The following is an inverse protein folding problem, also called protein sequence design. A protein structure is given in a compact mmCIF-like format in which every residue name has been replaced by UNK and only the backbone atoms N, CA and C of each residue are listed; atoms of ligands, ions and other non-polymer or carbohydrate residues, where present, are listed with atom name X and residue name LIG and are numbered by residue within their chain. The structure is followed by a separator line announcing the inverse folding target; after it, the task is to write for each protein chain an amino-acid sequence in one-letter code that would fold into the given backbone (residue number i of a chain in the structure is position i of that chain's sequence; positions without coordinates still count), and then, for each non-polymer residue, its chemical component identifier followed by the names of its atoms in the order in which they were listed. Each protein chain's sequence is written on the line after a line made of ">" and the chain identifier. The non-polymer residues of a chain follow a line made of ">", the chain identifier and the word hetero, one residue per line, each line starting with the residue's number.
data_IF_752132167390
#
_entry.id   IF_752132167390
#
_cell.length_a   1.000
_cell.length_b   1.000
_cell.length_c   1.000
_cell.angle_alpha   90.00
_cell.angle_beta   90.00
_cell.angle_gamma   90.00
#
_symmetry.space_group_name_H-M   'P 1'
#
loop_
_entity.id
_entity.type
_entity.pdbx_description
1 polymer ?
#
# COMPACT_ATOMS: atom_id res chain seq x y z
N UNK A 1 -54.30 -1.82 14.07
CA UNK A 1 -53.77 -1.22 15.18
C UNK A 1 -52.33 -1.61 15.79
N UNK A 2 -51.07 -0.82 15.41
CA UNK A 2 -49.81 -0.77 16.53
C UNK A 2 -49.50 -2.30 16.65
N UNK A 3 -48.05 -2.66 16.42
CA UNK A 3 -46.97 -1.92 16.53
C UNK A 3 -45.50 -2.49 15.99
N UNK A 4 -45.38 -1.74 15.06
CA UNK A 4 -43.65 -1.80 14.48
C UNK A 4 -42.89 -2.08 15.58
N UNK A 5 -42.19 -2.84 15.64
CA UNK A 5 -41.03 -3.63 16.28
C UNK A 5 -39.57 -3.35 15.62
N UNK A 6 -38.81 -2.34 15.23
CA UNK A 6 -37.78 -2.43 13.95
C UNK A 6 -36.14 -2.84 15.15
N UNK A 7 -36.20 -4.04 15.11
CA UNK A 7 -35.24 -4.29 15.95
C UNK A 7 -34.38 -3.96 15.02
N UNK A 8 -33.64 -2.83 14.88
CA UNK A 8 -32.17 -2.63 14.15
C UNK A 8 -30.62 -3.18 14.71
N UNK A 9 -30.70 -4.67 14.53
CA UNK A 9 -29.24 -4.84 14.77
C UNK A 9 -28.08 -4.56 13.99
N UNK A 10 -27.62 -3.31 13.93
CA UNK A 10 -26.46 -2.78 13.66
C UNK A 10 -24.97 -3.75 14.38
N UNK A 11 -24.62 -4.77 13.10
CA UNK A 11 -23.22 -5.54 13.33
C UNK A 11 -22.37 -4.36 13.66
N UNK A 12 -21.27 -3.77 14.86
CA UNK A 12 -20.26 -3.53 14.57
C UNK A 12 -19.55 -4.36 13.78
N UNK A 13 -19.17 -4.01 12.48
CA UNK A 13 -18.03 -4.12 12.01
C UNK A 13 -16.89 -3.55 12.69
N UNK A 14 -15.75 -4.02 13.88
CA UNK A 14 -14.71 -3.20 14.31
C UNK A 14 -13.59 -2.88 13.14
N UNK A 15 -13.48 -1.37 13.63
CA UNK A 15 -12.37 -1.14 12.47
C UNK A 15 -11.10 -1.59 12.87
N UNK A 16 -10.60 -2.54 12.04
CA UNK A 16 -9.51 -2.97 12.32
C UNK A 16 -8.82 -1.92 10.69
N UNK A 17 -8.74 -0.44 11.34
CA UNK A 17 -7.66 0.23 11.06
C UNK A 17 -6.27 0.02 11.99
N UNK A 18 -5.27 -0.94 11.26
CA UNK A 18 -4.23 -1.15 11.77
C UNK A 18 -3.59 0.39 11.39
N UNK A 19 -3.06 0.75 12.19
CA UNK A 19 -2.31 1.55 12.36
C UNK A 19 -1.27 1.77 10.88
N UNK A 20 -1.97 2.79 10.54
CA UNK A 20 -1.24 3.91 9.07
C UNK A 20 -0.44 5.02 10.03
N UNK A 21 0.53 4.26 10.93
CA UNK A 21 1.15 5.22 11.44
C UNK A 21 2.90 5.37 11.44
N UNK A 22 2.53 5.94 9.83
CA UNK A 22 4.08 6.80 9.20
C UNK A 22 4.41 8.12 9.30
N UNK A 23 4.23 8.83 10.68
CA UNK A 23 4.19 9.95 10.76
C UNK A 23 5.62 10.66 10.03
N UNK A 24 6.26 9.98 9.46
CA UNK A 24 7.82 10.53 8.38
C UNK A 24 7.41 10.40 7.03
N UNK A 25 6.73 11.23 6.09
CA UNK A 25 6.25 10.93 5.37
C UNK A 25 7.76 11.87 4.34
N UNK A 26 8.47 10.91 4.38
CA UNK A 26 9.83 10.82 3.57
C UNK A 26 9.10 10.81 2.07
N UNK A 27 8.88 11.45 1.04
CA UNK A 27 8.74 11.41 0.09
C UNK A 27 9.54 11.26 -0.98
N UNK A 28 9.87 9.70 -1.26
CA UNK A 28 10.89 9.17 -2.74
C UNK A 28 10.30 9.77 -4.13
N UNK A 29 11.02 10.77 -4.59
CA UNK A 29 10.68 11.29 -5.90
C UNK A 29 11.56 10.23 -6.92
N UNK A 30 10.51 9.96 -8.15
CA UNK A 30 11.30 9.06 -9.20
C UNK A 30 11.27 9.43 -10.72
N UNK A 31 12.20 9.96 -11.10
CA UNK A 31 12.23 11.05 -12.30
C UNK A 31 11.64 9.60 -13.30
N UNK A 32 10.66 10.12 -14.45
CA UNK A 32 10.25 9.09 -15.17
C UNK A 32 10.53 9.22 -16.69
N UNK A 33 11.13 10.83 -17.10
CA UNK A 33 11.67 10.82 -18.06
C UNK A 33 12.74 10.41 -19.04
N UNK A 34 12.70 9.99 -20.17
CA UNK A 34 13.61 8.83 -21.07
C UNK A 34 13.72 7.24 -20.05
N UNK A 35 12.91 7.03 -19.29
CA UNK A 35 12.89 5.60 -18.62
C UNK A 35 11.66 4.89 -19.36
N UNK A 36 12.24 3.51 -19.58
CA UNK A 36 10.99 2.61 -19.49
C UNK A 36 10.06 1.90 -18.82
N UNK A 37 9.20 1.70 -18.85
CA UNK A 37 8.28 1.18 -17.81
C UNK A 37 8.88 0.38 -16.86
N UNK A 38 9.80 -0.79 -17.67
CA UNK A 38 10.68 -1.71 -16.78
C UNK A 38 11.36 -0.89 -15.93
N UNK A 39 12.42 0.09 -16.49
CA UNK A 39 13.59 0.92 -15.22
C UNK A 39 11.97 1.64 -14.06
N UNK A 40 11.16 1.76 -14.38
CA UNK A 40 10.06 2.80 -13.77
C UNK A 40 10.35 1.90 -12.63
N UNK A 41 9.56 0.66 -12.88
CA UNK A 41 9.47 -0.74 -12.23
C UNK A 41 10.84 -1.07 -11.08
N UNK A 42 11.83 -1.13 -11.54
CA UNK A 42 12.51 -1.00 -10.91
C UNK A 42 12.92 -0.36 -9.90
N UNK A 43 12.53 1.28 -10.17
CA UNK A 43 13.16 2.13 -9.17
C UNK A 43 11.87 2.12 -8.24
N UNK A 44 10.85 1.76 -8.59
CA UNK A 44 9.66 1.87 -7.48
C UNK A 44 9.90 0.67 -6.73
N UNK A 45 10.73 -0.61 -7.02
CA UNK A 45 10.80 -1.50 -6.16
C UNK A 45 12.02 -1.19 -5.11
N UNK A 46 12.39 -0.83 -5.96
CA UNK A 46 14.06 -0.34 -5.39
C UNK A 46 13.98 0.76 -4.25
N UNK A 47 12.99 1.98 -4.39
CA UNK A 47 12.15 2.89 -3.49
C UNK A 47 11.41 2.00 -2.20
N UNK A 48 10.57 1.31 -2.46
CA UNK A 48 10.13 0.44 -1.89
C UNK A 48 10.45 -0.12 -0.82
N UNK A 49 11.59 -0.87 -1.45
CA UNK A 49 12.90 -1.58 -0.18
C UNK A 49 13.54 -0.62 0.66
N UNK A 50 13.63 0.26 0.31
CA UNK A 50 14.64 1.04 1.56
C UNK A 50 13.54 2.09 2.33
N UNK A 51 12.08 2.20 1.91
CA UNK A 51 11.24 2.57 2.84
C UNK A 51 10.65 1.59 3.67
N UNK A 52 10.56 0.21 3.41
CA UNK A 52 9.90 -0.94 4.28
C UNK A 52 10.83 -1.44 4.73
N UNK A 53 12.43 -1.06 4.66
CA UNK A 53 13.35 -1.78 6.05
C UNK A 53 13.46 -0.82 6.67
N UNK A 54 13.04 0.52 6.65
CA UNK A 54 13.05 1.15 7.86
C UNK A 54 11.55 1.25 8.31
N UNK A 55 10.40 0.80 8.05
CA UNK A 55 9.20 0.66 8.55
C UNK A 55 9.00 -0.89 9.13
N UNK A 56 9.96 -1.61 8.96
CA UNK A 56 9.67 -3.13 9.12
C UNK A 56 10.84 -3.17 10.45
N UNK A 57 11.04 -2.43 11.18
CA UNK A 57 12.36 -2.73 12.33
C UNK A 57 11.87 -2.60 13.38
N UNK A 58 12.36 -3.91 14.11
CA UNK A 58 11.71 -4.71 15.42
C UNK A 58 10.05 -5.13 14.58
N UNK A 59 9.83 -5.67 13.75
CA UNK A 59 8.94 -6.98 13.37
C UNK A 59 9.20 -7.96 13.60
N UNK A 60 8.11 -8.95 14.69
CA UNK A 60 8.67 -10.13 15.28
C UNK A 60 9.09 -11.05 13.99
N UNK A 61 8.58 -10.68 12.64
CA UNK A 61 8.82 -11.41 11.27
C UNK A 61 9.84 -10.39 10.24
N UNK A 62 10.65 -10.23 10.42
CA UNK A 62 11.03 -8.68 9.72
C UNK A 62 11.46 -9.11 8.13
N UNK A 63 11.88 -10.45 7.85
CA UNK A 63 12.01 -10.33 6.47
C UNK A 63 10.51 -10.72 6.07
N UNK A 64 9.40 -11.21 6.42
CA UNK A 64 8.02 -11.51 5.88
C UNK A 64 7.02 -10.07 6.16
N UNK A 65 6.91 -9.37 7.16
CA UNK A 65 7.06 -7.87 7.10
C UNK A 65 7.64 -6.81 5.58
N UNK A 66 8.74 -7.25 5.88
CA UNK A 66 9.05 -6.14 4.64
C UNK A 66 9.15 -6.91 3.07
N UNK A 67 8.51 -8.10 3.09
CA UNK A 67 8.35 -8.69 1.67
C UNK A 67 6.60 -8.00 1.37
N UNK A 68 6.07 -8.14 2.16
CA UNK A 68 4.92 -7.49 2.87
C UNK A 68 4.38 -6.19 2.13
N UNK A 69 5.37 -5.33 2.78
CA UNK A 69 5.25 -4.32 2.62
C UNK A 69 5.52 -3.84 1.32
N UNK A 70 6.83 -4.36 0.68
CA UNK A 70 7.11 -3.49 -0.44
C UNK A 70 6.27 -4.58 -1.66
N UNK A 71 5.82 -5.64 -1.86
CA UNK A 71 4.67 -5.91 -2.46
C UNK A 71 3.44 -5.11 -2.40
N UNK A 72 2.88 -4.39 -1.12
CA UNK A 72 1.65 -3.58 -1.26
C UNK A 72 1.86 -2.46 -1.37
N UNK A 73 3.07 -1.84 -1.11
CA UNK A 73 3.72 -0.27 -1.88
C UNK A 73 3.83 -0.55 -3.43
N UNK A 74 4.43 -1.31 -3.78
CA UNK A 74 4.52 -1.37 -5.18
C UNK A 74 2.90 -1.21 -5.80
N UNK A 75 2.43 -2.26 -5.54
CA UNK A 75 0.90 -2.40 -5.76
C UNK A 75 0.00 -0.96 -5.99
N UNK A 76 0.27 -0.38 -4.51
CA UNK A 76 -0.79 0.77 -4.53
C UNK A 76 -0.12 1.88 -4.84
N UNK A 77 1.41 2.31 -5.11
CA UNK A 77 2.19 2.84 -6.09
C UNK A 77 1.60 2.88 -7.80
N UNK A 78 1.45 1.65 -8.31
CA UNK A 78 0.76 1.94 -9.35
C UNK A 78 -0.61 2.00 -10.13
N UNK A 79 -1.46 1.46 -8.95
CA UNK A 79 -2.87 1.61 -8.65
C UNK A 79 -3.16 2.84 -8.91
N UNK A 80 -1.96 4.19 -8.27
CA UNK A 80 -2.24 5.67 -8.54
C UNK A 80 -1.58 5.98 -10.04
N UNK A 81 -0.96 5.68 -10.60
CA UNK A 81 -0.20 6.11 -11.65
C UNK A 81 -0.89 5.41 -12.93
N UNK A 82 -1.74 5.49 -12.83
CA UNK A 82 -2.57 5.23 -14.99
C UNK A 82 -2.43 5.92 -16.01
N UNK A 83 -1.34 7.20 -15.77
CA UNK A 83 -0.51 8.01 -16.65
C UNK A 83 0.72 7.32 -16.89
N UNK A 84 1.52 6.41 -16.14
CA UNK A 84 2.69 5.74 -16.50
C UNK A 84 2.54 4.44 -17.78
N UNK A 85 1.46 4.49 -18.23
CA UNK A 85 1.13 3.06 -19.18
C UNK A 85 1.33 1.75 -17.98
N UNK A 86 1.37 2.00 -17.02
CA UNK A 86 2.06 1.47 -15.76
C UNK A 86 0.98 0.34 -15.70
N UNK A 87 0.04 0.20 -16.52
CA UNK A 87 -1.05 -0.97 -15.64
C UNK A 87 -0.63 -1.84 -15.18
N UNK A 88 -1.03 -2.63 -13.92
CA UNK A 88 -0.54 -4.17 -13.69
C UNK A 88 -0.99 -5.12 -14.51
N UNK A 89 -1.06 -4.86 -16.05
CA UNK A 89 -1.10 -5.86 -16.89
C UNK A 89 0.16 -6.68 -16.42
N UNK A 90 -0.23 -7.59 -15.03
CA UNK A 90 0.44 -8.71 -14.91
C UNK A 90 0.35 -9.69 -16.02
N UNK A 91 1.38 -10.53 -16.43
CA UNK A 91 0.91 -11.39 -17.34
C UNK A 91 0.96 -12.09 -16.68
#
# INVERSE_FOLDING_TARGET
>A
MLATNTLRMLPMAAAAALLATSANAQSIRISTQGKTADQIRAEVVKAAESLCWRETVGASFPVDARRLCVDATVKATFAQAPGLGLTLAQR
#
